data_IF_182301652017
#
_entry.id   IF_182301652017
#
_cell.length_a   1.000
_cell.length_b   1.000
_cell.length_c   1.000
_cell.angle_alpha   90.00
_cell.angle_beta   90.00
_cell.angle_gamma   90.00
#
_symmetry.space_group_name_H-M   'P 1'
#
loop_
_entity.id
_entity.type
_entity.pdbx_description
1 polymer ?
#
# COMPACT_ATOMS: atom_id res chain seq x y z
N UNK A 1 -12.89 13.74 13.12
CA UNK A 1 -13.74 12.51 12.11
C UNK A 1 -12.56 11.71 11.58
N UNK A 2 -12.33 10.77 12.43
CA UNK A 2 -10.86 9.63 11.62
C UNK A 2 -11.43 8.74 10.64
N UNK A 3 -11.45 8.50 8.98
CA UNK A 3 -11.66 8.47 8.10
C UNK A 3 -11.54 6.60 8.46
N UNK A 4 -12.29 5.54 9.11
CA UNK A 4 -11.93 4.54 9.59
C UNK A 4 -12.30 3.66 7.77
N UNK A 5 -11.07 4.48 6.58
CA UNK A 5 -11.16 3.53 5.09
C UNK A 5 -10.96 2.41 5.51
N UNK A 6 -12.24 1.25 5.05
CA UNK A 6 -11.46 -0.14 5.30
C UNK A 6 -10.31 0.03 4.41
N UNK A 7 -9.09 -0.81 5.20
CA UNK A 7 -8.07 -0.93 4.29
C UNK A 7 -8.73 -2.52 4.12
N UNK A 8 -8.03 -2.90 2.93
CA UNK A 8 -8.13 -4.30 1.72
C UNK A 8 -7.55 -5.48 2.69
N UNK A 9 -6.43 -4.56 3.17
CA UNK A 9 -5.10 -5.59 4.42
C UNK A 9 -4.51 -4.88 5.53
N UNK A 10 -3.90 -4.88 6.18
CA UNK A 10 -3.12 -4.52 7.23
C UNK A 10 -1.93 -5.49 7.86
N UNK A 11 -0.98 -4.68 7.46
CA UNK A 11 0.69 -5.10 7.34
C UNK A 11 1.53 -4.54 8.26
N UNK A 12 2.24 -5.13 9.45
CA UNK A 12 2.73 -4.98 10.52
C UNK A 12 4.58 -4.68 9.76
N UNK A 13 4.64 -3.59 9.46
CA UNK A 13 6.09 -3.40 9.23
C UNK A 13 6.83 -2.50 9.93
N UNK A 14 8.50 -2.52 9.91
CA UNK A 14 9.46 -1.97 11.02
C UNK A 14 9.08 -0.80 11.44
N UNK A 15 8.55 0.25 10.19
CA UNK A 15 8.07 1.37 10.53
C UNK A 15 7.02 1.90 11.12
N UNK A 16 5.81 0.80 11.86
CA UNK A 16 4.77 0.51 12.11
C UNK A 16 3.55 -0.57 11.41
N UNK A 17 2.21 0.02 11.57
CA UNK A 17 1.35 -0.83 10.99
C UNK A 17 0.97 -0.06 9.40
N UNK A 18 0.62 -0.67 8.51
CA UNK A 18 0.56 -0.13 7.14
C UNK A 18 -0.79 -1.00 6.90
N UNK A 19 -1.41 0.39 6.46
CA UNK A 19 -3.15 -0.22 6.13
C UNK A 19 -2.81 -0.31 4.08
N UNK A 20 -3.25 -1.28 3.57
CA UNK A 20 -3.20 -1.13 2.31
C UNK A 20 -4.87 -0.70 1.77
N UNK A 21 -4.75 0.17 0.41
CA UNK A 21 -5.54 0.46 -0.11
C UNK A 21 -6.03 0.09 -1.05
N UNK A 22 -6.39 -1.15 -1.87
CA UNK A 22 -6.82 -1.21 -3.06
C UNK A 22 -8.27 -1.31 -3.60
N UNK A 23 -8.00 -1.32 -4.81
CA UNK A 23 -8.98 -0.93 -5.74
C UNK A 23 -9.32 -1.56 -7.14
N UNK A 24 -10.04 -2.39 -7.81
CA UNK A 24 -10.43 -3.07 -8.55
C UNK A 24 -8.85 -3.86 -8.66
N UNK A 25 -8.18 -4.75 -7.71
CA UNK A 25 -7.10 -5.21 -8.08
C UNK A 25 -5.72 -4.49 -8.24
N UNK A 26 -5.87 -2.99 -8.18
CA UNK A 26 -4.70 -1.83 -7.97
C UNK A 26 -4.43 -1.57 -6.81
N UNK A 27 -3.27 -1.55 -6.30
CA UNK A 27 -2.62 -0.46 -4.99
C UNK A 27 -2.94 0.79 -5.70
N UNK A 28 -3.85 1.61 -4.98
CA UNK A 28 -4.40 2.91 -4.45
C UNK A 28 -3.88 3.71 -3.62
N UNK A 29 -3.51 3.15 -2.88
CA UNK A 29 -2.39 3.59 -1.54
C UNK A 29 -2.12 3.53 -0.36
N UNK A 30 -1.42 3.54 0.40
CA UNK A 30 -0.99 3.07 1.45
C UNK A 30 -0.65 4.14 2.76
N UNK A 31 -1.74 3.86 3.93
CA UNK A 31 -1.66 4.92 5.09
C UNK A 31 -1.25 4.04 6.19
N UNK A 32 -0.51 4.61 7.12
CA UNK A 32 -0.05 4.08 8.66
C UNK A 32 -1.02 3.91 9.35
N UNK A 33 -1.97 2.53 9.75
CA UNK A 33 -3.42 2.00 10.31
C UNK A 33 -2.78 2.40 11.76
N UNK A 34 -3.98 2.50 12.76
CA UNK A 34 -3.57 2.61 13.76
C UNK A 34 -3.96 1.17 14.08
N UNK A 35 -3.48 0.81 15.88
CA UNK A 35 -3.11 -0.25 15.86
C UNK A 35 -4.46 -0.92 16.39
N UNK A 36 -5.92 -0.11 16.36
CA UNK A 36 -7.14 -1.13 16.40
C UNK A 36 -7.40 -1.39 14.88
N UNK A 37 -6.83 -1.30 13.75
CA UNK A 37 -7.33 -1.69 12.58
C UNK A 37 -7.04 -3.17 12.34
N UNK A 38 -8.39 -3.55 13.14
CA UNK A 38 -8.16 -5.12 12.52
C UNK A 38 -8.92 -5.22 11.38
N UNK A 39 -7.93 -5.70 10.72
CA UNK A 39 -8.49 -6.11 8.82
C UNK A 39 -8.49 -7.72 8.72
N UNK A 40 -9.89 -8.37 8.74
CA UNK A 40 -9.86 -9.91 8.92
C UNK A 40 -10.42 -10.21 7.45
N UNK A 41 -10.02 -9.70 6.49
CA UNK A 41 -10.54 -9.97 5.00
C UNK A 41 -9.12 -10.65 4.30
N UNK A 42 -9.78 -11.94 3.84
CA UNK A 42 -8.95 -12.54 3.80
C UNK A 42 -8.23 -11.69 1.87
N UNK A 43 -7.28 -11.14 1.69
CA UNK A 43 -6.31 -10.84 1.05
C UNK A 43 -6.60 -11.56 -0.78
N UNK A 44 -7.51 -10.57 -1.31
CA UNK A 44 -7.40 -11.08 -2.37
C UNK A 44 -5.63 -11.32 -3.11
N UNK A 45 -5.99 -12.03 -4.04
CA UNK A 45 -4.62 -12.40 -5.24
C UNK A 45 -3.83 -11.32 -5.36
N UNK A 46 -4.21 -9.93 -5.99
CA UNK A 46 -3.78 -8.81 -6.17
C UNK A 46 -3.09 -8.30 -4.40
N UNK A 47 -3.43 -8.02 -3.52
CA UNK A 47 -3.21 -7.66 -2.24
C UNK A 47 -2.10 -8.70 -2.10
N UNK A 48 -2.56 -10.15 -1.81
CA UNK A 48 -1.08 -10.88 -1.50
C UNK A 48 0.30 -10.81 -2.42
N UNK A 49 0.13 -10.71 -3.28
CA UNK A 49 1.21 -10.24 -4.19
C UNK A 49 1.80 -8.71 -3.75
N UNK A 50 0.54 -7.69 -3.27
CA UNK A 50 1.71 -6.41 -2.91
C UNK A 50 2.24 -6.60 -1.37
N UNK A 51 1.38 -7.42 -0.45
CA UNK A 51 2.09 -8.05 0.55
C UNK A 51 3.33 -8.49 0.83
N UNK A 52 3.37 -9.59 -0.37
CA UNK A 52 4.98 -10.07 -0.60
C UNK A 52 5.89 -9.48 -0.86
N UNK A 53 5.53 -8.58 -1.89
CA UNK A 53 6.44 -7.77 -2.65
C UNK A 53 6.75 -6.32 -1.30
N UNK A 54 5.87 -6.15 -0.48
CA UNK A 54 6.16 -5.30 0.88
C UNK A 54 7.34 -5.97 1.77
N UNK A 55 7.27 -7.26 1.93
CA UNK A 55 7.83 -7.84 2.93
C UNK A 55 9.05 -8.18 1.99
N UNK A 56 9.27 -8.70 1.13
CA UNK A 56 10.57 -8.65 -0.05
C UNK A 56 11.50 -7.39 0.26
N UNK A 57 10.84 -6.07 0.27
CA UNK A 57 11.49 -4.59 0.35
C UNK A 57 11.56 -4.52 1.74
N UNK A 58 11.16 -5.07 2.73
CA UNK A 58 11.72 -4.80 4.46
C UNK A 58 12.92 -5.93 4.28
N UNK A 59 12.89 -6.90 3.80
CA UNK A 59 14.23 -7.63 3.97
C UNK A 59 15.15 -7.71 2.81
N UNK A 60 15.23 -6.71 1.75
CA UNK A 60 16.05 -6.13 1.25
C UNK A 60 15.61 -4.75 0.43
N UNK A 61 15.85 -3.98 1.27
CA UNK A 61 16.04 -2.32 0.07
C UNK A 61 16.36 -2.21 -0.63
N UNK A 62 16.98 -2.62 -1.93
CA UNK A 62 16.99 -2.89 -3.07
C UNK A 62 16.06 -3.87 -3.76
N UNK A 63 14.91 -4.21 -3.19
CA UNK A 63 14.25 -4.60 -4.15
C UNK A 63 13.07 -3.98 -4.48
N UNK A 64 12.93 -3.80 -6.09
CA UNK A 64 12.02 -3.32 -7.37
C UNK A 64 10.89 -3.47 -7.11
N UNK A 65 10.20 -2.55 -6.40
CA UNK A 65 8.41 -2.91 -6.60
C UNK A 65 8.04 -3.11 -8.15
N UNK A 66 7.61 -4.35 -8.60
CA UNK A 66 6.29 -4.65 -10.08
C UNK A 66 5.00 -4.63 -8.84
N UNK A 67 4.52 -3.43 -8.80
CA UNK A 67 3.10 -3.29 -8.89
C UNK A 67 1.84 -2.24 -9.20
N UNK A 68 1.02 -3.22 -9.83
CA UNK A 68 0.32 -2.10 -10.50
C UNK A 68 -0.62 -1.40 -9.60
N UNK A 69 0.38 -0.04 -9.70
CA UNK A 69 0.05 1.03 -9.13
C UNK A 69 -1.34 1.80 -9.69
N UNK A 70 -2.82 1.77 -9.26
CA UNK A 70 -3.84 2.52 -9.41
C UNK A 70 -3.58 4.04 -8.83
N UNK A 71 -2.59 4.49 -8.89
CA UNK A 71 -2.42 5.77 -8.30
C UNK A 71 -3.60 6.97 -8.96
N UNK A 72 -4.54 7.21 -8.28
CA UNK A 72 -5.61 8.04 -8.93
C UNK A 72 -5.14 9.46 -8.14
N UNK A 73 -4.11 10.27 -9.01
CA UNK A 73 -3.51 11.61 -8.73
C UNK A 73 -4.17 13.18 -9.73
N UNK A 74 -3.77 14.22 -9.22
CA UNK A 74 -4.57 15.18 -9.99
C UNK A 74 -2.55 15.22 -10.85
N UNK A 75 -3.02 15.68 -12.48
CA UNK A 75 -2.01 16.61 -12.91
C UNK A 75 -1.19 16.59 -12.26
N UNK A 76 -1.24 17.72 -11.44
CA UNK A 76 0.59 18.18 -10.26
C UNK A 76 0.89 17.02 -9.59
N UNK A 77 0.04 15.89 -8.74
CA UNK A 77 -0.04 14.78 -7.92
C UNK A 77 1.56 14.00 -8.94
N UNK A 78 0.93 13.90 -10.45
CA UNK A 78 1.37 12.98 -11.11
C UNK A 78 3.12 13.18 -11.48
N UNK A 79 3.04 14.85 -11.45
CA UNK A 79 3.98 15.36 -11.85
C UNK A 79 5.28 15.51 -10.92
N UNK A 80 4.92 15.26 -9.68
CA UNK A 80 5.47 15.37 -8.37
C UNK A 80 6.07 13.90 -8.12
N UNK A 81 5.27 13.01 -8.40
CA UNK A 81 6.02 11.63 -8.28
C UNK A 81 6.94 11.48 -9.12
N UNK A 82 6.40 11.76 -10.66
CA UNK A 82 7.51 11.55 -11.76
C UNK A 82 8.90 12.09 -11.34
N UNK A 83 9.27 13.48 -10.95
CA UNK A 83 10.33 14.03 -9.97
C UNK A 83 10.88 12.87 -8.81
N UNK A 84 10.14 12.21 -7.83
CA UNK A 84 10.56 11.21 -7.08
C UNK A 84 10.98 10.24 -7.43
N UNK A 85 11.08 9.77 -8.64
CA UNK A 85 11.10 8.41 -8.80
C UNK A 85 12.13 8.53 -9.69
N UNK A 86 13.12 10.24 -9.99
CA UNK A 86 14.77 10.07 -10.61
C UNK A 86 15.73 10.33 -9.85
#
# INVERSE_FOLDING_TARGET
MTNDAEYAAVVAAPVGLLGLRMSAGQLVGIDFAPPVSSVDTAPDEATREVLDQLFQYFEDPAWQFDLSLGIQGTAFQRRVWQALTR
#
